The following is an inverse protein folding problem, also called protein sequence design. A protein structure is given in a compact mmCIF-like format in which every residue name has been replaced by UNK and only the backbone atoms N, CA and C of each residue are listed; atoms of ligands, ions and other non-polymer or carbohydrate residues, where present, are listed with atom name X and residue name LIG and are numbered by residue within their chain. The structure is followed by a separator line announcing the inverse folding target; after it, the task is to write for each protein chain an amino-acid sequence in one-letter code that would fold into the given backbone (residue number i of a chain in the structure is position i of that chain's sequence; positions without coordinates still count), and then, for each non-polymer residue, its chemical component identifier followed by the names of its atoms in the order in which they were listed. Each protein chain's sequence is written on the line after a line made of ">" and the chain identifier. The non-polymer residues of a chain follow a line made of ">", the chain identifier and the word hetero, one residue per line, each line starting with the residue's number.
data_IF_482662456906
#
_entry.id   IF_482662456906
#
_cell.length_a   1.000
_cell.length_b   1.000
_cell.length_c   1.000
_cell.angle_alpha   90.00
_cell.angle_beta   90.00
_cell.angle_gamma   90.00
#
_symmetry.space_group_name_H-M   'P 1'
#
loop_
_entity.id
_entity.type
_entity.pdbx_description
1 polymer ?
#
# COMPACT_ATOMS: atom_id res chain seq x y z
N UNK A 1 -13.51 -28.59 5.79
CA UNK A 1 -13.15 -29.61 4.60
C UNK A 1 -11.83 -30.14 5.57
N UNK A 2 -11.41 -31.58 5.07
CA UNK A 2 -9.74 -32.16 5.60
C UNK A 2 -8.95 -32.08 4.40
N UNK A 3 -8.02 -31.43 4.13
CA UNK A 3 -6.60 -31.78 3.16
C UNK A 3 -5.60 -31.85 4.01
N UNK A 4 -4.80 -32.61 3.02
CA UNK A 4 -3.13 -32.95 3.70
C UNK A 4 -2.38 -32.20 2.29
N UNK A 5 -1.26 -30.87 2.87
CA UNK A 5 -0.99 -30.16 2.01
C UNK A 5 0.40 -30.65 2.69
N UNK A 6 1.62 -30.85 2.08
CA UNK A 6 3.03 -30.82 2.10
C UNK A 6 3.76 -29.16 1.45
N UNK A 7 4.35 -28.51 3.19
CA UNK A 7 4.67 -26.94 3.03
C UNK A 7 5.58 -26.89 3.30
N UNK A 8 6.56 -25.86 3.30
CA UNK A 8 7.71 -25.53 3.87
C UNK A 8 7.24 -24.59 5.20
N UNK A 9 7.95 -25.58 6.07
CA UNK A 9 7.39 -25.49 7.65
C UNK A 9 7.86 -23.82 7.41
N UNK A 10 9.24 -23.38 7.32
CA UNK A 10 9.94 -21.90 6.91
C UNK A 10 8.87 -21.38 6.77
N UNK A 11 8.67 -20.95 5.42
CA UNK A 11 7.16 -20.04 5.38
C UNK A 11 6.37 -20.38 5.68
N UNK A 12 5.79 -21.10 6.72
CA UNK A 12 4.26 -21.33 7.22
C UNK A 12 4.19 -20.60 8.57
N UNK A 13 5.99 -20.66 9.33
CA UNK A 13 6.33 -20.01 10.45
C UNK A 13 6.40 -18.66 10.31
N UNK A 14 7.02 -18.18 9.39
CA UNK A 14 6.66 -16.82 8.59
C UNK A 14 5.77 -16.42 8.80
N UNK A 15 4.95 -17.03 7.92
CA UNK A 15 3.64 -16.09 7.44
C UNK A 15 2.18 -16.46 9.34
N UNK A 16 2.61 -17.24 9.78
CA UNK A 16 2.24 -17.06 11.59
C UNK A 16 2.34 -15.96 12.31
N UNK A 17 4.14 -15.53 12.00
CA UNK A 17 4.44 -15.04 12.98
C UNK A 17 3.95 -13.39 12.34
N UNK A 18 3.74 -13.32 11.15
CA UNK A 18 3.11 -12.04 10.21
C UNK A 18 1.92 -12.11 10.47
N UNK A 19 1.15 -12.71 10.39
CA UNK A 19 -0.76 -13.05 10.22
C UNK A 19 -1.18 -12.67 12.15
N UNK A 20 -0.30 -13.18 12.87
CA UNK A 20 -0.59 -12.98 14.08
C UNK A 20 -1.22 -14.59 14.65
N UNK A 21 -1.36 -15.52 13.60
CA UNK A 21 -2.60 -16.95 13.51
C UNK A 21 -2.09 -17.95 14.44
N UNK A 22 -2.89 -17.90 15.44
CA UNK A 22 -2.69 -19.53 16.39
C UNK A 22 -2.78 -20.72 16.37
N UNK A 23 -3.02 -20.93 14.46
CA UNK A 23 -2.97 -22.25 14.23
C UNK A 23 -2.94 -22.15 13.21
N UNK A 24 -1.68 -23.13 12.18
CA UNK A 24 -1.60 -23.79 10.96
C UNK A 24 -2.51 -23.29 9.80
N UNK A 25 -3.44 -23.60 10.23
CA UNK A 25 -4.99 -23.56 8.90
C UNK A 25 -5.28 -22.39 8.90
N UNK A 26 -5.32 -21.60 10.06
CA UNK A 26 -5.59 -20.09 10.30
C UNK A 26 -4.74 -19.00 9.48
N UNK A 27 -3.40 -19.62 9.69
CA UNK A 27 -2.33 -18.29 8.73
C UNK A 27 -2.72 -19.25 7.47
N UNK A 28 -2.98 -20.13 7.26
CA UNK A 28 -2.86 -20.62 5.28
C UNK A 28 -4.16 -19.81 4.80
N UNK A 29 -5.21 -20.31 5.93
CA UNK A 29 -6.62 -19.27 5.43
C UNK A 29 -6.74 -17.64 5.21
N UNK A 30 -5.93 -16.91 5.79
CA UNK A 30 -6.05 -15.55 6.07
C UNK A 30 -4.97 -15.30 5.16
N UNK A 31 -3.77 -16.07 4.62
CA UNK A 31 -2.48 -16.10 3.59
C UNK A 31 -3.19 -16.23 2.28
N UNK A 32 -4.12 -17.06 2.10
CA UNK A 32 -4.92 -17.42 0.71
C UNK A 32 -5.74 -16.50 0.74
N UNK A 33 -6.77 -15.77 1.81
CA UNK A 33 -7.76 -14.37 1.50
C UNK A 33 -7.31 -13.13 1.38
N UNK A 34 -6.12 -13.38 2.08
CA UNK A 34 -5.04 -12.08 1.78
C UNK A 34 -4.83 -11.89 -0.01
N UNK A 35 -4.76 -13.01 -0.55
CA UNK A 35 -4.07 -13.16 -1.99
C UNK A 35 -5.11 -12.82 -3.29
N UNK A 36 -6.19 -13.99 -2.67
CA UNK A 36 -7.66 -12.84 -3.27
C UNK A 36 -7.72 -11.69 -3.44
N UNK A 37 -7.92 -11.40 -1.96
CA UNK A 37 -8.13 -9.49 -1.93
C UNK A 37 -7.48 -8.86 -2.62
N UNK A 38 -5.89 -9.11 -2.21
CA UNK A 38 -5.01 -8.34 -3.63
C UNK A 38 -5.10 -8.37 -4.95
N UNK A 39 -6.10 -9.70 -5.28
CA UNK A 39 -5.74 -9.92 -7.01
C UNK A 39 -6.99 -9.13 -7.21
N UNK A 40 -8.06 -9.19 -6.59
CA UNK A 40 -9.40 -8.32 -6.57
C UNK A 40 -9.16 -6.67 -6.71
N UNK A 41 -8.70 -6.44 -5.72
CA UNK A 41 -8.47 -4.89 -5.63
C UNK A 41 -7.68 -4.22 -7.12
N UNK A 42 -6.55 -5.21 -7.22
CA UNK A 42 -6.27 -4.57 -8.91
C UNK A 42 -6.75 -4.87 -10.25
N UNK A 43 -8.42 -6.14 -10.11
CA UNK A 43 -9.06 -5.55 -10.44
C UNK A 43 -9.95 -4.47 -10.98
N UNK A 44 -10.52 -4.30 -9.52
CA UNK A 44 -11.06 -2.88 -9.51
C UNK A 44 -10.63 -1.60 -9.52
N UNK A 45 -9.03 -1.64 -9.25
CA UNK A 45 -8.45 -0.27 -9.79
C UNK A 45 -7.87 0.05 -10.84
N UNK A 46 -7.80 -1.23 -11.78
CA UNK A 46 -7.57 -1.42 -13.32
C UNK A 46 -9.00 -1.19 -14.11
N UNK A 47 -10.30 -1.43 -13.58
CA UNK A 47 -11.20 -0.95 -14.09
C UNK A 47 -11.44 0.69 -13.88
N UNK A 48 -10.77 1.01 -13.17
CA UNK A 48 -10.80 2.68 -12.48
C UNK A 48 -12.42 3.48 -11.96
N UNK A 49 -12.64 4.26 -11.83
CA UNK A 49 -13.77 4.74 -11.15
C UNK A 49 -14.77 5.21 -12.38
N UNK A 50 -14.42 5.30 -13.63
CA UNK A 50 -15.17 5.40 -14.85
C UNK A 50 -15.17 7.38 -15.10
N UNK A 51 -14.77 7.83 -14.08
CA UNK A 51 -15.12 8.82 -14.06
C UNK A 51 -14.02 10.28 -14.78
N UNK A 52 -14.31 11.33 -15.24
CA UNK A 52 -13.61 11.97 -15.40
C UNK A 52 -12.56 13.21 -14.61
N UNK A 53 -11.70 13.97 -14.90
CA UNK A 53 -10.72 14.65 -13.96
C UNK A 53 -11.44 15.54 -13.10
N UNK A 54 -12.47 16.29 -13.83
CA UNK A 54 -13.25 17.06 -12.96
C UNK A 54 -13.90 16.42 -12.32
N UNK A 55 -14.82 15.33 -12.40
CA UNK A 55 -15.86 14.97 -11.83
C UNK A 55 -14.96 13.71 -10.21
N UNK A 56 -13.63 13.65 -10.60
CA UNK A 56 -12.80 13.18 -9.57
C UNK A 56 -12.19 14.22 -8.49
N UNK A 57 -12.25 15.39 -9.15
CA UNK A 57 -11.83 16.77 -8.37
C UNK A 57 -12.95 16.64 -7.43
N UNK A 58 -14.45 16.86 -7.50
CA UNK A 58 -15.44 17.20 -6.91
C UNK A 58 -15.99 15.96 -6.24
N UNK A 59 -15.20 14.71 -6.15
CA UNK A 59 -15.81 13.56 -5.42
C UNK A 59 -15.00 13.19 -3.86
N UNK A 60 -14.48 14.30 -3.54
CA UNK A 60 -13.65 14.19 -2.21
C UNK A 60 -14.57 14.86 -1.01
N UNK A 61 -14.29 14.67 0.25
CA UNK A 61 -15.10 15.66 0.72
C UNK A 61 -14.35 16.43 1.21
N UNK A 62 -14.64 18.04 0.86
CA UNK A 62 -14.19 19.29 0.87
C UNK A 62 -13.43 19.22 2.72
N UNK A 63 -13.87 18.63 3.74
CA UNK A 63 -13.61 18.55 5.08
C UNK A 63 -11.99 17.13 4.47
N UNK A 64 -12.17 16.87 3.59
CA UNK A 64 -10.33 16.45 3.47
C UNK A 64 -9.63 16.85 3.28
N UNK A 65 -9.21 18.42 2.99
CA UNK A 65 -8.15 19.21 2.59
C UNK A 65 -7.03 18.33 3.27
N UNK A 66 -5.95 18.03 2.41
CA UNK A 66 -5.05 17.61 2.98
C UNK A 66 -4.08 18.51 3.18
N UNK A 67 -4.24 19.55 2.86
CA UNK A 67 -3.51 21.16 3.22
C UNK A 67 -3.99 21.35 4.67
N UNK A 68 -5.11 21.51 5.50
CA UNK A 68 -5.91 21.37 6.20
C UNK A 68 -5.80 20.53 7.38
N UNK A 69 -5.20 19.45 7.00
CA UNK A 69 -5.25 18.27 7.86
C UNK A 69 -3.89 18.33 8.29
N UNK A 70 -2.83 18.75 7.20
CA UNK A 70 -1.29 18.49 7.79
C UNK A 70 -0.92 19.76 8.53
N UNK A 71 -1.97 21.22 8.77
CA UNK A 71 -1.79 22.16 9.22
C UNK A 71 -1.90 22.21 10.37
N UNK A 72 -3.00 20.83 10.92
CA UNK A 72 -3.53 20.11 12.36
C UNK A 72 -2.10 19.29 12.55
N UNK A 73 -1.64 18.77 11.70
CA UNK A 73 -0.57 18.13 12.72
C UNK A 73 1.02 18.77 13.37
N UNK A 74 0.34 19.15 14.49
CA UNK A 74 1.45 19.25 15.56
C UNK A 74 2.14 18.41 15.75
N UNK A 75 3.46 19.02 15.16
CA UNK A 75 5.45 18.11 15.49
C UNK A 75 5.35 17.82 16.92
N UNK A 76 4.56 16.50 17.43
CA UNK A 76 4.45 15.83 18.74
C UNK A 76 6.14 15.03 18.33
N UNK A 77 7.27 15.72 17.89
CA UNK A 77 8.62 14.96 17.50
C UNK A 77 9.47 15.70 17.52
N UNK A 78 10.50 15.46 18.19
CA UNK A 78 11.74 16.55 18.50
C UNK A 78 12.27 16.67 16.73
N UNK A 79 12.09 17.61 16.11
CA UNK A 79 13.23 17.86 14.69
C UNK A 79 14.11 18.26 15.44
N UNK A 80 15.21 16.92 15.56
CA UNK A 80 16.74 17.52 15.40
C UNK A 80 16.87 17.84 13.91
N UNK A 81 17.85 19.04 13.93
CA UNK A 81 17.98 20.08 12.55
C UNK A 81 18.99 18.83 12.04
N UNK A 82 18.38 18.05 10.99
CA UNK A 82 18.67 17.71 9.42
C UNK A 82 19.02 18.53 8.62
N UNK A 83 20.54 19.21 8.65
CA UNK A 83 20.51 19.94 7.42
C UNK A 83 19.90 19.28 5.96
N UNK A 84 19.08 19.76 4.97
CA UNK A 84 18.98 19.76 3.95
C UNK A 84 19.79 19.64 2.96
N UNK A 85 20.25 18.23 2.33
CA UNK A 85 21.12 17.84 1.38
C UNK A 85 20.37 18.06 0.30
N UNK A 86 20.65 19.37 -0.43
CA UNK A 86 20.52 19.51 -2.07
C UNK A 86 19.99 17.92 -3.07
N UNK A 87 19.12 17.42 -3.29
CA UNK A 87 18.87 15.85 -3.93
C UNK A 87 18.50 16.61 -5.44
N UNK A 88 19.47 16.82 -6.11
CA UNK A 88 19.42 17.24 -7.59
C UNK A 88 18.67 15.96 -8.54
N UNK A 89 17.84 15.87 -9.25
CA UNK A 89 17.33 14.79 -9.88
C UNK A 89 18.17 14.80 -10.83
N UNK A 90 18.91 14.01 -11.25
CA UNK A 90 19.43 13.84 -13.09
C UNK A 90 18.35 13.45 -13.62
N UNK A 91 18.81 14.79 -14.38
CA UNK A 91 18.21 14.81 -15.78
C UNK A 91 18.54 13.54 -16.88
N UNK A 92 17.52 12.94 -17.12
CA UNK A 92 17.51 11.72 -18.12
C UNK A 92 18.71 12.05 -19.76
N UNK A 93 19.49 11.50 -20.00
CA UNK A 93 20.47 12.04 -20.77
C UNK A 93 19.11 11.78 -22.36
N UNK A 94 18.81 12.98 -22.90
CA UNK A 94 18.96 12.57 -24.47
C UNK A 94 17.71 11.44 -24.82
N UNK A 95 16.43 11.84 -25.16
CA UNK A 95 15.95 11.29 -26.31
C UNK A 95 16.01 12.39 -28.25
N UNK A 96 17.83 11.58 -28.37
CA UNK A 96 17.82 12.02 -30.11
C UNK A 96 16.33 11.73 -30.95
N UNK A 97 15.90 12.59 -31.32
CA UNK A 97 15.02 12.61 -32.52
C UNK A 97 16.03 11.86 -33.75
N UNK A 98 15.50 11.12 -34.57
CA UNK A 98 15.75 10.48 -36.23
C UNK A 98 14.42 10.46 -37.06
#
# INVERSE_FOLDING_TARGET
>A
MKITLNMDDALLDRVMASTGAATKTEAILTALREVDRRSRLVEVLREGTGATREELKTMFDPASDALELRVAESRSGKTGKAAAKKISYRSKPGSKSK
#
